data_IF_705791001684
#
_entry.id   IF_705791001684
#
_cell.length_a   1.000
_cell.length_b   1.000
_cell.length_c   1.000
_cell.angle_alpha   90.00
_cell.angle_beta   90.00
_cell.angle_gamma   90.00
#
_symmetry.space_group_name_H-M   'P 1'
#
loop_
_entity.id
_entity.type
_entity.pdbx_description
1 polymer ?
#
# COMPACT_ATOMS: atom_id res chain seq x y z
N UNK A 1 8.77 27.26 -31.13
CA UNK A 1 9.52 26.19 -30.33
C UNK A 1 8.47 25.80 -28.83
N UNK A 2 7.14 25.45 -28.89
CA UNK A 2 6.42 25.58 -27.45
C UNK A 2 6.92 24.28 -26.91
N UNK A 3 7.88 24.67 -25.64
CA UNK A 3 8.37 24.16 -24.58
C UNK A 3 6.46 23.50 -24.13
N UNK A 4 6.37 22.61 -24.13
CA UNK A 4 5.47 21.70 -23.44
C UNK A 4 5.82 21.59 -21.94
N UNK A 5 5.43 22.47 -20.82
CA UNK A 5 5.59 21.77 -19.49
C UNK A 5 5.15 20.58 -19.22
N UNK A 6 5.59 19.50 -19.28
CA UNK A 6 4.84 18.26 -18.68
C UNK A 6 4.78 18.60 -17.16
N UNK A 7 3.63 19.21 -16.83
CA UNK A 7 2.80 18.97 -15.22
C UNK A 7 3.26 17.85 -14.94
N UNK A 8 4.11 17.79 -13.94
CA UNK A 8 4.47 16.34 -13.07
C UNK A 8 3.47 16.16 -12.27
N UNK A 9 2.36 15.26 -12.50
CA UNK A 9 0.85 15.21 -11.97
C UNK A 9 1.65 14.48 -10.47
N UNK A 10 1.85 15.02 -9.39
CA UNK A 10 2.08 14.72 -8.41
C UNK A 10 1.63 13.60 -7.80
N UNK A 11 1.94 12.33 -7.71
CA UNK A 11 1.62 11.03 -7.29
C UNK A 11 1.24 11.11 -6.02
N UNK A 12 0.09 10.88 -5.23
CA UNK A 12 -0.60 10.67 -4.46
C UNK A 12 -0.34 9.30 -3.69
N UNK A 13 0.09 8.76 -2.54
CA UNK A 13 -0.21 7.30 -2.12
C UNK A 13 -1.46 8.15 -0.91
N UNK A 14 -2.76 7.17 -1.31
CA UNK A 14 -4.05 7.32 -0.82
C UNK A 14 -4.28 6.43 0.10
N UNK A 15 -4.02 6.24 1.66
CA UNK A 15 -4.72 4.84 2.49
C UNK A 15 -5.81 5.18 2.88
N UNK A 16 -6.73 4.43 2.85
CA UNK A 16 -8.04 4.55 2.74
C UNK A 16 -8.47 3.08 3.21
N UNK A 17 -9.83 3.23 4.69
CA UNK A 17 -10.59 1.53 4.82
C UNK A 17 -12.12 1.92 4.26
N UNK A 18 -11.82 0.78 3.74
CA UNK A 18 -13.58 1.27 3.08
C UNK A 18 -14.53 -0.07 3.79
N UNK A 19 -15.61 -0.17 3.93
CA UNK A 19 -16.59 -0.87 4.32
C UNK A 19 -17.08 -1.68 2.94
N UNK A 20 -16.56 -3.10 2.68
CA UNK A 20 -17.46 -3.35 1.46
C UNK A 20 -18.68 -4.10 2.04
N UNK A 21 -19.45 -3.90 0.64
CA UNK A 21 -21.02 -4.27 0.87
C UNK A 21 -21.00 -5.57 1.29
N UNK A 22 -22.34 -5.70 1.49
CA UNK A 22 -22.77 -7.04 1.60
C UNK A 22 -22.58 -7.58 0.51
N UNK A 23 -23.12 -9.23 0.44
CA UNK A 23 -22.47 -10.33 -0.50
C UNK A 23 -21.13 -10.22 -1.04
N UNK A 24 -20.02 -9.41 -0.55
CA UNK A 24 -18.98 -9.28 -1.33
C UNK A 24 -17.88 -10.47 -0.45
N UNK A 25 -17.60 -11.63 -1.08
CA UNK A 25 -17.17 -12.36 -0.17
C UNK A 25 -16.03 -12.68 0.73
N UNK A 26 -15.15 -11.27 0.55
CA UNK A 26 -14.00 -11.22 1.67
C UNK A 26 -14.52 -10.44 2.64
N UNK A 27 -15.46 -9.44 1.94
CA UNK A 27 -16.30 -8.36 3.27
C UNK A 27 -17.16 -9.89 4.23
N UNK A 28 -18.02 -10.51 3.91
CA UNK A 28 -18.34 -11.36 4.24
C UNK A 28 -18.00 -12.39 5.28
N UNK A 29 -17.29 -13.16 4.60
CA UNK A 29 -16.07 -13.96 5.46
C UNK A 29 -15.15 -13.59 6.92
N UNK A 30 -14.67 -12.36 6.51
CA UNK A 30 -14.31 -11.29 7.77
C UNK A 30 -15.26 -11.27 8.78
N UNK A 31 -16.54 -11.01 8.08
CA UNK A 31 -17.66 -10.49 9.30
C UNK A 31 -17.94 -11.77 10.25
N UNK A 32 -17.70 -12.59 9.74
CA UNK A 32 -18.07 -13.94 10.28
C UNK A 32 -17.06 -14.16 11.49
N UNK A 33 -15.92 -13.88 10.88
CA UNK A 33 -14.76 -14.39 11.99
C UNK A 33 -14.04 -12.90 12.18
N UNK A 34 -14.66 -11.69 13.05
CA UNK A 34 -14.20 -10.16 12.81
C UNK A 34 -13.21 -10.42 13.91
N UNK A 35 -11.96 -11.41 14.46
CA UNK A 35 -11.18 -11.68 14.81
C UNK A 35 -10.14 -11.94 14.30
N UNK A 36 -10.01 -12.49 12.75
CA UNK A 36 -9.26 -12.61 11.82
C UNK A 36 -9.29 -11.44 11.07
N UNK A 37 -7.57 -11.88 10.25
CA UNK A 37 -7.23 -10.69 9.76
C UNK A 37 -6.81 -11.52 8.45
N UNK A 38 -8.04 -11.18 6.85
CA UNK A 38 -7.72 -11.51 5.85
C UNK A 38 -6.68 -11.34 5.51
N UNK A 39 -6.14 -11.24 4.41
CA UNK A 39 -4.60 -10.82 3.74
C UNK A 39 -4.92 -10.90 2.41
N UNK A 40 -5.17 -10.27 1.66
CA UNK A 40 -5.33 -11.09 0.32
C UNK A 40 -3.91 -10.56 -0.40
N UNK A 41 -3.35 -11.58 -0.87
CA UNK A 41 -1.95 -11.57 -1.49
C UNK A 41 -2.00 -11.24 -2.99
N UNK A 42 -2.83 -11.70 -3.68
CA UNK A 42 -3.13 -11.64 -5.19
C UNK A 42 -4.45 -11.61 -5.33
N UNK A 43 -4.83 -10.66 -6.66
CA UNK A 43 -6.21 -10.60 -7.23
C UNK A 43 -5.88 -10.73 -8.74
N UNK A 44 -6.95 -11.68 -9.36
CA UNK A 44 -6.79 -11.72 -10.99
C UNK A 44 -8.16 -12.04 -11.25
N UNK A 45 -9.01 -10.85 -12.01
CA UNK A 45 -10.10 -10.80 -12.62
C UNK A 45 -9.95 -11.89 -14.02
N UNK A 46 -11.11 -12.77 -13.74
CA UNK A 46 -11.60 -13.87 -14.96
C UNK A 46 -12.53 -12.90 -15.89
N UNK A 47 -12.33 -13.76 -17.08
CA UNK A 47 -14.07 -13.80 -17.80
C UNK A 47 -15.49 -13.67 -17.05
N UNK A 48 -16.35 -12.96 -17.77
CA UNK A 48 -17.84 -12.96 -17.06
C UNK A 48 -17.84 -12.88 -15.90
N UNK A 49 -17.28 -11.72 -15.10
CA UNK A 49 -17.13 -11.17 -13.50
C UNK A 49 -16.76 -12.33 -12.87
N UNK A 50 -16.00 -13.36 -13.35
CA UNK A 50 -15.23 -13.75 -12.46
C UNK A 50 -13.64 -13.48 -11.90
N UNK A 51 -13.57 -14.60 -10.94
CA UNK A 51 -11.98 -13.99 -10.37
C UNK A 51 -11.70 -14.70 -9.71
N UNK A 52 -10.65 -14.70 -9.46
CA UNK A 52 -9.32 -15.78 -8.47
C UNK A 52 -8.67 -14.52 -7.45
N UNK A 53 -8.59 -15.13 -6.49
CA UNK A 53 -7.84 -14.66 -5.32
C UNK A 53 -6.92 -15.96 -4.31
N UNK A 54 -5.55 -15.28 -4.10
CA UNK A 54 -4.42 -15.84 -3.20
C UNK A 54 -4.58 -14.81 -2.13
N UNK A 55 -4.82 -15.96 -0.74
CA UNK A 55 -5.01 -14.94 0.74
C UNK A 55 -4.18 -15.56 1.70
N UNK A 56 -3.83 -15.21 2.55
CA UNK A 56 -3.63 -15.94 3.46
C UNK A 56 -4.22 -15.00 5.49
N UNK A 57 -4.73 -16.08 6.23
CA UNK A 57 -5.05 -15.77 7.10
C UNK A 57 -4.56 -15.84 8.37
N UNK A 58 -4.81 -14.92 9.67
CA UNK A 58 -4.32 -15.10 10.52
C UNK A 58 -5.11 -16.69 11.73
N UNK A 59 -6.05 -17.08 11.15
CA UNK A 59 -7.07 -17.85 11.91
C UNK A 59 -7.35 -18.33 10.31
N UNK A 60 -7.72 -20.23 10.82
CA UNK A 60 -8.29 -20.91 9.94
C UNK A 60 -9.89 -20.30 9.75
N UNK A 61 -9.55 -20.49 8.13
CA UNK A 61 -11.28 -19.55 7.28
C UNK A 61 -11.78 -20.78 6.50
N UNK A 62 -11.43 -22.11 6.16
CA UNK A 62 -11.47 -22.71 5.52
C UNK A 62 -13.27 -23.21 5.42
N UNK A 63 -13.96 -22.93 6.55
CA UNK A 63 -15.65 -23.15 6.61
C UNK A 63 -16.21 -22.17 5.84
N UNK A 64 -15.81 -21.00 6.64
CA UNK A 64 -16.78 -20.16 6.08
C UNK A 64 -16.07 -19.45 4.66
N UNK A 65 -15.07 -19.63 3.79
CA UNK A 65 -14.66 -19.63 2.49
C UNK A 65 -15.80 -20.80 1.72
N UNK A 66 -15.37 -21.87 2.18
CA UNK A 66 -16.32 -22.95 1.52
C UNK A 66 -17.62 -22.83 1.29
N UNK A 67 -18.75 -22.16 2.20
CA UNK A 67 -19.70 -22.12 2.59
C UNK A 67 -20.72 -20.79 1.88
N UNK A 68 -19.70 -19.61 1.10
CA UNK A 68 -20.23 -18.54 1.04
C UNK A 68 -20.23 -18.61 -0.45
N UNK A 69 -21.96 -18.18 -0.89
CA UNK A 69 -21.95 -18.58 -2.21
C UNK A 69 -21.26 -17.24 -3.37
N UNK A 70 -20.49 -16.92 -3.11
CA UNK A 70 -19.53 -16.07 -3.96
C UNK A 70 -18.25 -16.41 -4.20
N UNK A 71 -17.98 -17.47 -3.60
CA UNK A 71 -16.86 -18.64 -3.81
C UNK A 71 -17.48 -19.93 -4.68
N UNK A 72 -16.68 -20.24 -5.63
CA UNK A 72 -17.07 -21.37 -6.67
C UNK A 72 -16.22 -22.64 -6.00
N UNK A 73 -14.59 -22.32 -5.47
CA UNK A 73 -13.75 -23.56 -5.24
C UNK A 73 -13.03 -22.41 -4.04
N UNK A 74 -12.33 -23.69 -3.40
CA UNK A 74 -11.13 -22.90 -2.34
C UNK A 74 -10.54 -24.15 -2.17
N UNK A 75 -9.20 -23.69 -2.85
CA UNK A 75 -7.86 -24.29 -2.56
C UNK A 75 -6.90 -24.41 -1.55
N UNK A 76 -7.16 -25.07 -0.36
CA UNK A 76 -6.32 -25.00 0.83
C UNK A 76 -4.86 -25.34 0.36
N UNK A 77 -3.89 -24.20 0.60
CA UNK A 77 -2.71 -24.55 0.56
C UNK A 77 -1.82 -24.50 1.55
N UNK A 78 -2.24 -25.16 2.61
CA UNK A 78 -1.58 -25.30 3.57
C UNK A 78 -1.47 -23.65 4.63
N UNK A 79 -0.82 -24.25 5.98
CA UNK A 79 -0.60 -22.87 6.83
C UNK A 79 -1.75 -21.77 6.81
N UNK A 80 -2.68 -21.73 6.45
CA UNK A 80 -3.86 -20.99 6.96
C UNK A 80 -3.96 -20.04 5.24
N UNK A 81 -3.28 -20.20 4.43
CA UNK A 81 -3.10 -20.04 2.92
C UNK A 81 -4.12 -20.86 1.99
N UNK A 82 -5.20 -19.84 1.18
CA UNK A 82 -6.23 -20.36 -0.08
C UNK A 82 -5.78 -19.36 -1.09
N UNK A 83 -6.61 -20.41 -1.78
CA UNK A 83 -6.68 -20.07 -3.55
C UNK A 83 -8.03 -20.17 -3.64
N UNK A 84 -8.92 -19.02 -4.12
CA UNK A 84 -10.51 -19.26 -4.34
C UNK A 84 -10.70 -18.25 -5.54
N UNK A 85 -11.52 -19.54 -6.14
CA UNK A 85 -12.26 -19.31 -7.25
C UNK A 85 -13.57 -18.29 -6.91
N UNK A 86 -13.73 -16.92 -7.29
CA UNK A 86 -15.12 -15.96 -7.29
C UNK A 86 -15.85 -16.26 -8.26
N UNK A 87 -16.90 -16.23 -7.81
CA UNK A 87 -18.41 -16.78 -8.62
C UNK A 87 -18.91 -15.24 -9.05
N UNK A 88 -19.14 -15.20 -10.71
CA UNK A 88 -20.42 -13.87 -10.98
C UNK A 88 -20.35 -12.89 -9.84
N UNK A 89 -20.85 -12.04 -9.84
CA UNK A 89 -21.04 -11.14 -8.49
C UNK A 89 -20.62 -11.65 -7.09
N UNK A 90 -19.71 -12.51 -7.07
CA UNK A 90 -19.00 -12.58 -5.51
C UNK A 90 -18.33 -11.49 -4.72
N UNK A 91 -18.02 -10.60 -5.47
CA UNK A 91 -17.16 -10.09 -5.27
C UNK A 91 -15.97 -9.13 -6.14
N UNK A 92 -15.23 -8.22 -6.28
CA UNK A 92 -14.18 -7.97 -6.75
C UNK A 92 -13.89 -6.62 -5.81
N UNK A 93 -13.03 -5.28 -6.85
CA UNK A 93 -13.14 -4.15 -6.40
C UNK A 93 -14.28 -3.69 -6.75
N UNK A 94 -14.98 -2.40 -5.78
CA UNK A 94 -16.08 -2.22 -5.58
C UNK A 94 -16.47 -1.02 -6.94
N UNK A 95 -17.67 -1.01 -6.94
CA UNK A 95 -18.15 0.09 -8.21
C UNK A 95 -17.27 1.60 -8.39
N UNK A 96 -17.05 1.96 -7.67
CA UNK A 96 -16.24 3.36 -6.82
C UNK A 96 -14.86 3.52 -7.38
N UNK A 97 -14.37 2.25 -7.26
CA UNK A 97 -12.57 1.90 -7.32
C UNK A 97 -12.17 1.89 -9.12
N UNK A 98 -13.56 0.99 -9.56
CA UNK A 98 -13.67 0.95 -10.58
C UNK A 98 -13.65 2.32 -11.90
N UNK A 99 -14.74 3.10 -11.72
CA UNK A 99 -14.84 4.20 -12.12
C UNK A 99 -13.88 5.11 -12.57
N UNK A 100 -13.08 5.15 -11.20
CA UNK A 100 -12.49 5.90 -10.90
C UNK A 100 -11.18 5.53 -11.83
N UNK A 101 -10.89 4.34 -11.88
CA UNK A 101 -9.75 3.61 -12.53
C UNK A 101 -8.22 3.53 -11.80
N UNK A 102 -8.71 3.48 -10.51
CA UNK A 102 -7.43 3.38 -9.39
C UNK A 102 -7.23 1.84 -9.30
N UNK A 103 -6.01 1.51 -8.87
CA UNK A 103 -5.57 -0.04 -8.50
C UNK A 103 -5.38 0.32 -7.33
N UNK A 104 -5.75 -0.66 -6.08
CA UNK A 104 -5.49 -0.92 -4.93
C UNK A 104 -3.97 -2.02 -4.58
N UNK A 105 -3.13 -1.40 -4.15
CA UNK A 105 -1.74 -2.45 -4.04
C UNK A 105 -2.03 -3.43 -3.31
N UNK A 106 -1.52 -4.70 -3.90
CA UNK A 106 -1.87 -6.09 -3.37
C UNK A 106 0.10 -5.89 -2.53
N UNK A 107 -0.04 -6.67 -1.06
CA UNK A 107 -1.55 -7.21 -0.53
C UNK A 107 -1.68 -6.18 0.50
N UNK A 108 -2.69 -6.51 0.88
CA UNK A 108 -4.20 -5.48 1.23
C UNK A 108 -4.61 -6.30 2.62
N UNK A 109 -5.28 -5.81 3.52
CA UNK A 109 -6.05 -6.50 4.50
C UNK A 109 -7.64 -6.41 4.28
N UNK A 110 -8.57 -7.21 4.85
CA UNK A 110 -9.48 -7.14 4.97
C UNK A 110 -10.17 -7.41 6.69
N UNK A 111 -10.61 -6.91 7.54
CA UNK A 111 -10.95 -7.54 8.62
C UNK A 111 -12.43 -6.62 9.34
N UNK A 112 -13.15 -7.25 9.60
CA UNK A 112 -14.59 -7.15 10.13
C UNK A 112 -15.29 -6.05 9.18
N UNK A 113 -15.15 -6.46 7.71
CA UNK A 113 -16.06 -6.26 6.53
C UNK A 113 -15.39 -4.67 5.88
N UNK A 114 -14.36 -4.40 6.61
CA UNK A 114 -13.19 -3.19 6.09
C UNK A 114 -12.05 -3.33 5.44
N UNK A 115 -12.06 -3.07 4.25
CA UNK A 115 -10.33 -3.22 3.70
C UNK A 115 -10.25 -2.10 4.13
N UNK A 116 -8.32 -2.13 3.96
CA UNK A 116 -7.27 -1.38 4.24
C UNK A 116 -6.21 -1.46 2.87
N UNK A 117 -7.00 -0.01 2.32
CA UNK A 117 -6.51 -0.15 0.46
C UNK A 117 -5.30 1.25 0.67
N UNK A 118 -4.38 0.90 0.22
CA UNK A 118 -3.11 1.18 -0.49
C UNK A 118 -3.06 2.16 -1.76
N UNK A 119 -3.65 3.20 -2.40
CA UNK A 119 -3.73 3.80 -3.81
C UNK A 119 -2.79 4.27 -4.13
N UNK A 120 -1.69 4.42 -5.04
CA UNK A 120 -0.97 5.45 -5.79
C UNK A 120 -1.89 5.87 -7.09
N UNK A 121 -2.38 7.08 -6.87
CA UNK A 121 -3.16 8.03 -8.25
C UNK A 121 -2.73 9.28 -7.83
N UNK A 122 -3.56 10.17 -8.93
CA UNK A 122 -3.15 11.69 -8.71
C UNK A 122 -3.95 12.27 -7.83
N UNK A 123 -3.63 13.50 -7.31
CA UNK A 123 -4.70 14.05 -5.97
C UNK A 123 -6.05 14.32 -6.77
N UNK A 124 -6.07 14.79 -8.23
CA UNK A 124 -7.63 14.35 -8.60
C UNK A 124 -8.10 13.05 -8.17
N UNK A 125 -7.76 11.73 -9.00
CA UNK A 125 -8.58 10.82 -8.45
C UNK A 125 -8.54 10.39 -7.32
N UNK A 126 -7.81 11.02 -6.11
CA UNK A 126 -8.36 10.75 -4.61
C UNK A 126 -9.13 11.47 -4.57
N UNK A 127 -9.41 12.83 -4.88
CA UNK A 127 -10.72 13.30 -4.53
C UNK A 127 -11.88 12.76 -5.22
N UNK A 128 -12.01 12.57 -6.34
CA UNK A 128 -12.98 11.63 -7.27
C UNK A 128 -13.31 10.72 -6.37
N UNK A 129 -12.52 9.51 -5.91
CA UNK A 129 -13.27 8.47 -4.92
C UNK A 129 -13.27 8.52 -4.17
N UNK A 130 -12.85 9.69 -3.00
CA UNK A 130 -13.69 10.08 -2.15
C UNK A 130 -14.95 10.56 -2.11
N UNK A 131 -15.26 11.27 -2.95
CA UNK A 131 -16.34 11.84 -3.50
C UNK A 131 -17.48 10.86 -4.19
N UNK A 132 -17.15 9.62 -4.77
CA UNK A 132 -17.73 9.03 -5.12
C UNK A 132 -18.26 7.62 -3.91
N UNK A 133 -17.23 7.68 -3.17
CA UNK A 133 -17.52 6.66 -1.93
C UNK A 133 -18.38 7.73 -1.43
N UNK A 134 -18.54 9.01 -1.28
CA UNK A 134 -19.38 10.00 -0.02
C UNK A 134 -21.10 9.14 -0.90
N UNK A 135 -20.99 9.81 -2.16
CA UNK A 135 -22.08 9.78 -2.84
C UNK A 135 -22.54 8.26 -3.10
N UNK A 136 -22.14 7.33 -3.07
CA UNK A 136 -22.75 6.46 -3.14
C UNK A 136 -23.25 5.94 -1.29
N UNK A 137 -22.66 6.71 -0.60
CA UNK A 137 -23.14 6.30 0.70
C UNK A 137 -22.38 5.20 1.10
N UNK A 138 -21.63 4.66 0.79
CA UNK A 138 -20.28 4.12 0.92
C UNK A 138 -19.33 4.21 2.59
N UNK A 139 -19.41 3.30 3.63
CA UNK A 139 -18.43 3.75 4.64
C UNK A 139 -17.12 3.58 4.54
N UNK A 140 -16.66 5.34 4.86
CA UNK A 140 -15.13 5.06 4.72
C UNK A 140 -14.47 5.75 5.17
N UNK A 141 -13.10 5.41 5.43
CA UNK A 141 -12.24 6.84 6.60
C UNK A 141 -10.83 6.83 6.16
N UNK A 142 -10.34 7.75 5.55
CA UNK A 142 -9.17 7.95 4.77
C UNK A 142 -8.19 8.06 6.60
N UNK A 143 -7.55 6.88 6.32
CA UNK A 143 -6.02 6.73 7.31
C UNK A 143 -4.82 8.09 7.31
N UNK A 144 -4.36 7.77 5.42
CA UNK A 144 -3.62 9.05 5.73
C UNK A 144 -3.81 9.58 3.83
N UNK A 145 -3.17 10.62 3.56
CA UNK A 145 -2.73 11.41 2.19
C UNK A 145 -1.32 11.34 2.56
N UNK A 146 -0.53 10.62 0.83
CA UNK A 146 1.01 11.35 1.47
C UNK A 146 1.31 11.97 -0.17
N UNK A 147 1.61 13.09 -0.08
CA UNK A 147 2.41 13.28 -1.62
C UNK A 147 3.80 12.20 -2.04
N UNK A 148 3.44 11.62 -3.08
CA UNK A 148 4.49 10.45 -3.33
C UNK A 148 5.79 11.56 -4.38
N UNK A 149 5.10 12.44 -4.93
CA UNK A 149 5.89 13.31 -5.01
C UNK A 149 6.61 14.27 -4.01
N UNK A 150 6.50 14.26 -2.99
CA UNK A 150 7.04 14.76 -2.29
C UNK A 150 8.41 13.28 -2.02
N UNK A 151 9.70 13.64 -2.85
CA UNK A 151 10.89 12.93 -2.76
C UNK A 151 11.20 12.73 -1.10
N UNK A 152 11.49 11.09 -1.08
CA UNK A 152 11.19 10.87 0.39
C UNK A 152 12.56 12.17 1.17
N UNK A 153 13.51 12.21 0.41
CA UNK A 153 14.51 13.13 0.30
C UNK A 153 14.51 14.68 -0.23
N UNK A 154 14.32 15.90 0.13
CA UNK A 154 14.53 17.10 -0.43
C UNK A 154 15.72 16.83 -1.62
N UNK A 155 16.43 17.55 -2.94
CA UNK A 155 17.33 17.71 -3.61
C UNK A 155 18.91 17.52 -3.19
N UNK A 156 18.95 18.20 -2.28
CA UNK A 156 20.10 18.53 -0.71
C UNK A 156 20.04 17.36 -0.44
N UNK A 157 18.56 17.17 0.23
CA UNK A 157 19.13 15.93 1.36
C UNK A 157 19.58 13.81 0.16
N UNK A 158 19.12 14.42 -0.61
CA UNK A 158 19.56 13.44 -1.62
C UNK A 158 21.19 13.18 -2.21
N UNK A 159 21.50 14.25 -2.33
CA UNK A 159 22.62 14.35 -2.74
C UNK A 159 23.40 13.82 -1.75
N UNK A 160 23.62 14.28 -0.49
CA UNK A 160 23.93 13.76 0.47
C UNK A 160 23.68 12.45 0.91
N UNK A 161 22.86 11.87 0.61
CA UNK A 161 22.32 10.57 0.95
C UNK A 161 23.27 9.85 -0.07
N UNK A 162 23.31 9.85 -0.91
CA UNK A 162 23.84 8.97 -2.58
C UNK A 162 25.22 9.16 -2.43
N UNK A 163 25.64 10.34 -1.71
CA UNK A 163 27.08 10.51 -1.34
C UNK A 163 27.51 9.89 -0.27
N UNK A 164 26.90 9.89 1.44
CA UNK A 164 27.38 9.01 1.80
C UNK A 164 27.12 7.33 1.64
N UNK A 165 26.45 7.34 0.90
CA UNK A 165 26.03 5.52 0.70
C UNK A 165 27.27 5.13 -0.18
N UNK A 166 27.56 5.97 -1.68
CA UNK A 166 28.94 5.62 -2.20
C UNK A 166 30.34 5.68 -1.31
N UNK A 167 30.58 6.66 -0.60
CA UNK A 167 31.66 6.91 0.92
C UNK A 167 31.53 5.65 1.67
N UNK A 168 30.51 5.11 1.77
CA UNK A 168 30.34 3.87 2.63
C UNK A 168 30.24 4.80 4.30
N UNK A 169 29.69 5.64 4.27
CA UNK A 169 29.80 6.04 5.45
C UNK A 169 29.00 5.44 6.96
N UNK A 170 27.99 4.93 6.21
CA UNK A 170 27.21 3.49 7.03
C UNK A 170 27.54 1.83 6.61
N UNK A 171 28.98 2.08 6.36
CA UNK A 171 29.16 0.26 5.88
C UNK A 171 30.05 0.48 7.54
N UNK A 172 29.94 -1.08 7.66
CA UNK A 172 31.07 -1.67 8.77
C UNK A 172 32.29 -2.89 8.13
N UNK A 173 33.41 -1.81 8.78
CA UNK A 173 33.80 -0.55 9.87
C UNK A 173 33.87 0.20 8.47
N UNK A 174 33.53 1.47 8.90
CA UNK A 174 33.47 3.02 8.08
C UNK A 174 34.00 3.08 7.32
N UNK A 175 34.03 3.48 5.79
CA UNK A 175 35.08 4.36 4.86
C UNK A 175 35.39 5.48 4.75
N UNK A 176 34.45 6.15 5.36
CA UNK A 176 34.70 7.46 5.42
C UNK A 176 34.29 8.52 6.99
N UNK A 177 34.92 9.20 7.35
CA UNK A 177 34.57 10.18 8.70
C UNK A 177 33.60 10.98 8.05
N UNK A 178 32.69 11.26 9.06
CA UNK A 178 31.77 12.66 9.02
C UNK A 178 32.47 14.15 8.78
N UNK A 179 34.07 14.01 9.51
CA UNK A 179 35.02 15.04 8.81
C UNK A 179 35.07 14.94 7.32
N UNK A 180 35.55 13.93 6.73
CA UNK A 180 36.25 14.21 5.03
C UNK A 180 34.67 14.25 4.72
N UNK A 181 33.45 13.27 4.27
CA UNK A 181 32.31 13.84 3.92
C UNK A 181 31.78 15.03 4.25
N UNK A 182 31.94 15.47 5.21
CA UNK A 182 31.76 17.36 5.22
C UNK A 182 32.31 17.93 3.99
N UNK A 183 33.69 17.30 4.49
CA UNK A 183 34.81 18.37 3.29
C UNK A 183 34.42 18.40 1.58
N UNK A 184 34.09 16.96 1.54
CA UNK A 184 33.98 16.45 0.32
C UNK A 184 32.72 17.36 -0.72
N UNK A 185 31.34 17.54 0.10
CA UNK A 185 30.16 17.99 0.29
C UNK A 185 29.99 19.61 0.57
N UNK A 186 31.57 19.99 0.59
CA UNK A 186 31.26 21.64 0.96
C UNK A 186 30.66 22.14 1.91
N UNK A 187 30.36 21.01 3.39
CA UNK A 187 29.66 21.60 4.20
C UNK A 187 30.29 21.44 5.56
N UNK A 188 29.64 21.85 6.75
CA UNK A 188 29.96 21.80 8.01
C UNK A 188 29.55 20.61 8.71
N UNK A 189 30.37 19.97 9.83
CA UNK A 189 30.52 18.76 10.20
C UNK A 189 29.21 18.96 10.92
N UNK A 190 28.72 20.03 11.19
CA UNK A 190 26.79 20.07 12.13
C UNK A 190 26.05 20.10 11.42
N UNK A 191 25.86 20.94 10.31
CA UNK A 191 25.20 20.83 8.86
C UNK A 191 25.20 19.73 8.43
N UNK A 192 25.63 18.31 8.38
CA UNK A 192 26.08 17.23 7.62
C UNK A 192 25.48 16.28 8.67
N UNK A 193 25.59 16.64 9.78
CA UNK A 193 25.15 15.75 10.96
C UNK A 193 23.57 16.08 11.03
N UNK A 194 23.00 16.93 11.18
CA UNK A 194 21.67 17.32 10.80
C UNK A 194 21.02 16.84 9.54
N UNK A 195 21.49 17.14 8.65
CA UNK A 195 21.45 16.57 7.32
C UNK A 195 21.08 15.04 7.81
N UNK A 196 22.04 14.17 7.82
CA UNK A 196 22.36 12.93 7.89
C UNK A 196 21.33 12.19 9.31
N UNK A 197 20.55 12.74 10.13
CA UNK A 197 19.73 12.38 10.98
C UNK A 197 18.41 12.78 10.54
N UNK A 198 18.27 13.67 9.46
CA UNK A 198 16.75 13.71 9.41
C UNK A 198 16.80 12.55 8.07
N UNK A 199 17.71 12.66 7.12
CA UNK A 199 17.82 11.46 6.14
C UNK A 199 17.46 9.87 7.05
N UNK A 200 18.12 9.60 8.15
CA UNK A 200 18.10 8.34 8.89
C UNK A 200 16.37 8.19 8.97
N UNK A 201 15.72 9.20 9.98
CA UNK A 201 14.82 9.55 9.96
C UNK A 201 13.78 8.81 8.81
N UNK A 202 13.66 9.58 8.08
CA UNK A 202 12.60 9.25 6.83
C UNK A 202 13.09 8.46 6.54
N UNK A 203 14.42 7.17 6.11
CA UNK A 203 14.29 6.32 5.57
C UNK A 203 14.07 5.48 6.52
N UNK A 204 14.46 5.07 7.74
CA UNK A 204 14.02 4.28 8.75
C UNK A 204 12.31 4.56 9.87
N UNK A 205 11.86 5.44 8.69
CA UNK A 205 10.19 5.51 9.25
C UNK A 205 9.66 4.87 8.00
N UNK A 206 10.37 5.06 6.62
CA UNK A 206 9.67 4.44 5.27
C UNK A 206 9.50 2.79 5.63
N UNK A 207 10.77 2.46 6.08
CA UNK A 207 11.66 1.31 6.33
C UNK A 207 10.52 0.58 7.22
N UNK A 208 9.87 0.92 8.78
CA UNK A 208 9.47 0.32 9.32
C UNK A 208 7.70 0.35 9.03
N UNK A 209 7.12 1.75 7.95
CA UNK A 209 5.88 1.45 7.86
C UNK A 209 5.96 0.00 6.77
N UNK A 210 7.10 -0.68 5.90
CA UNK A 210 7.56 -1.76 5.00
C UNK A 210 7.43 -2.85 5.83
N UNK A 211 7.85 -2.35 6.70
CA UNK A 211 8.18 -4.09 7.53
C UNK A 211 6.87 -4.24 8.77
N UNK A 212 5.94 -3.49 8.58
CA UNK A 212 4.63 -3.37 9.26
C UNK A 212 3.39 -4.09 8.45
N UNK A 213 4.00 -4.08 7.32
CA UNK A 213 3.21 -4.32 6.34
C UNK A 213 3.48 -5.63 5.74
N UNK A 214 4.54 -6.01 5.96
CA UNK A 214 5.51 -7.13 5.40
C UNK A 214 5.53 -8.33 6.53
N UNK A 215 5.15 -7.67 7.86
CA UNK A 215 5.19 -8.96 8.97
C UNK A 215 3.42 -9.75 9.12
N UNK A 216 3.99 -11.21 9.12
CA UNK A 216 3.08 -11.62 9.32
C UNK A 216 1.96 -11.92 10.44
#
# INVERSE_FOLDING_TARGET
MTVTILCDSMVNQLRIEVRLPEGHWSGDVSRQRPEAILRIEETMPLARGRGTAKLSSSNELKNELDSHLGIEEVRDLGGHRYEVDIAPKGGGYIKEIREVGVIPQSPFEVRDGWVDWTIECSAEKSRELVQLLRDGGVPYRVVSTRSTGSRMLTPKQRIIFDSALNEGYWDTPRRITLSALAELLGLSKSTLSVHLHKIEGVVLNSFADEVRRNSP
#
